data_IF_077206186800
#
_entry.id   IF_077206186800
#
_cell.length_a   1.000
_cell.length_b   1.000
_cell.length_c   1.000
_cell.angle_alpha   90.00
_cell.angle_beta   90.00
_cell.angle_gamma   90.00
#
_symmetry.space_group_name_H-M   'P 1'
#
loop_
_entity.id
_entity.type
_entity.pdbx_description
1 polymer ?
#
# COMPACT_ATOMS: atom_id res chain seq x y z
N UNK A 1 8.85 23.87 15.75
CA UNK A 1 9.13 24.91 15.75
C UNK A 1 7.68 24.66 16.93
N UNK A 2 6.73 24.83 16.77
CA UNK A 2 5.49 24.25 17.22
C UNK A 2 5.08 23.39 18.64
N UNK A 3 5.70 22.38 18.43
CA UNK A 3 5.87 21.62 19.12
C UNK A 3 6.20 22.01 20.79
N UNK A 4 7.92 22.61 20.58
CA UNK A 4 8.55 23.08 21.67
C UNK A 4 7.65 23.66 22.24
N UNK A 5 6.69 25.37 21.68
CA UNK A 5 6.12 26.02 22.37
C UNK A 5 4.93 25.69 22.80
N UNK A 6 4.17 24.32 22.87
CA UNK A 6 3.05 23.95 23.59
C UNK A 6 3.70 22.84 24.74
N UNK A 7 5.03 22.42 24.33
CA UNK A 7 5.55 21.70 25.45
C UNK A 7 6.11 22.88 26.72
N UNK A 8 6.53 23.75 26.26
CA UNK A 8 6.86 25.18 26.75
C UNK A 8 5.62 25.24 27.90
N UNK A 9 4.12 25.60 27.33
CA UNK A 9 3.11 26.06 27.54
C UNK A 9 2.81 24.83 28.74
N UNK A 10 2.72 23.49 28.43
CA UNK A 10 2.62 22.45 29.55
C UNK A 10 3.29 22.55 30.88
N UNK A 11 4.89 23.07 30.93
CA UNK A 11 5.85 22.85 32.13
C UNK A 11 5.38 24.07 32.26
N UNK A 12 4.69 25.75 31.75
CA UNK A 12 4.65 27.04 32.02
C UNK A 12 3.33 26.84 32.99
N UNK A 13 2.68 26.23 32.19
CA UNK A 13 1.05 25.77 33.42
C UNK A 13 1.51 25.11 34.57
N UNK A 14 2.22 24.18 35.08
CA UNK A 14 3.05 24.05 36.05
C UNK A 14 3.85 24.87 36.93
N UNK A 15 4.25 25.88 36.38
CA UNK A 15 5.48 26.72 37.04
C UNK A 15 4.35 27.76 37.35
N UNK A 16 3.59 28.65 37.00
CA UNK A 16 2.49 29.89 36.55
C UNK A 16 1.48 29.70 37.90
N UNK A 17 1.25 28.26 38.26
CA UNK A 17 0.34 28.00 40.15
C UNK A 17 0.97 28.61 40.93
N UNK A 18 2.50 28.62 40.85
CA UNK A 18 3.44 29.01 41.93
C UNK A 18 3.68 30.96 42.40
N UNK A 19 2.59 31.34 42.10
CA UNK A 19 3.23 32.80 42.52
C UNK A 19 1.88 33.63 43.22
N UNK A 20 1.91 32.98 44.13
CA UNK A 20 0.80 33.84 45.01
C UNK A 20 0.59 33.46 46.66
N UNK A 21 0.85 33.79 47.60
CA UNK A 21 1.13 33.60 48.77
C UNK A 21 -0.35 33.08 49.63
N UNK A 22 -0.28 32.18 50.16
CA UNK A 22 0.05 32.05 51.94
C UNK A 22 -0.82 30.45 52.04
N UNK A 23 -0.19 29.54 52.40
CA UNK A 23 -0.63 28.15 53.64
C UNK A 23 -2.25 28.02 53.53
N UNK A 24 -2.08 26.90 52.70
CA UNK A 24 -2.54 25.52 52.69
C UNK A 24 -2.07 24.96 51.33
N UNK A 25 -1.16 23.59 51.54
CA UNK A 25 -1.17 22.74 50.21
C UNK A 25 -2.83 22.34 49.90
N UNK A 26 -3.68 22.95 48.88
CA UNK A 26 -4.75 21.94 48.29
C UNK A 26 -4.46 20.71 47.10
N UNK A 27 -4.22 19.69 47.50
CA UNK A 27 -4.03 18.60 46.81
C UNK A 27 -4.22 18.62 45.21
N UNK A 28 -2.51 17.94 45.17
CA UNK A 28 -2.35 18.05 43.56
C UNK A 28 -2.83 16.70 42.97
N UNK A 29 -4.23 16.30 43.51
CA UNK A 29 -5.15 15.07 42.94
C UNK A 29 -5.65 15.55 42.19
N UNK A 30 -5.71 16.59 41.55
CA UNK A 30 -6.40 17.39 40.61
C UNK A 30 -5.67 17.75 39.63
N UNK A 31 -4.73 16.76 38.59
CA UNK A 31 -6.05 16.32 37.37
C UNK A 31 -4.69 15.09 36.46
N UNK A 32 -3.64 14.44 37.50
CA UNK A 32 -2.72 13.43 36.82
C UNK A 32 -3.63 12.97 35.77
N UNK A 33 -4.54 12.21 35.85
CA UNK A 33 -5.84 11.73 34.48
C UNK A 33 -5.76 12.09 33.44
N UNK A 34 -6.30 13.10 33.56
CA UNK A 34 -6.36 14.65 32.57
C UNK A 34 -5.00 14.73 31.67
N UNK A 35 -3.81 14.93 32.29
CA UNK A 35 -2.82 15.08 31.66
C UNK A 35 -2.15 13.54 30.54
N UNK A 36 -1.80 12.61 31.53
CA UNK A 36 -2.42 10.76 31.35
C UNK A 36 -3.70 10.48 29.84
N UNK A 37 -4.79 11.21 29.88
CA UNK A 37 -5.64 10.61 29.20
C UNK A 37 -5.87 11.86 27.80
N UNK A 38 -4.93 13.07 28.10
CA UNK A 38 -4.63 13.83 26.94
C UNK A 38 -3.48 13.46 26.31
N UNK A 39 -2.42 12.79 27.03
CA UNK A 39 -1.23 12.15 25.92
C UNK A 39 -1.49 10.93 25.27
N UNK A 40 -2.30 10.10 26.38
CA UNK A 40 -2.87 8.48 25.93
C UNK A 40 -3.67 9.17 24.15
N UNK A 41 -4.48 9.80 24.40
CA UNK A 41 -5.71 10.40 23.38
C UNK A 41 -4.70 10.94 22.09
N UNK A 42 -3.50 12.04 22.28
CA UNK A 42 -2.90 12.35 21.39
C UNK A 42 -1.47 11.26 20.73
N UNK A 43 -1.22 10.19 21.38
CA UNK A 43 -0.22 9.23 20.84
C UNK A 43 -1.71 7.88 19.88
N UNK A 44 -2.73 7.98 20.64
CA UNK A 44 -3.29 7.02 19.72
C UNK A 44 -3.57 7.69 18.32
N UNK A 45 -4.30 8.81 18.46
CA UNK A 45 -4.52 9.67 17.34
C UNK A 45 -3.44 9.75 15.95
N UNK A 46 -1.97 10.06 16.70
CA UNK A 46 -0.83 10.36 15.89
C UNK A 46 -0.39 8.43 15.34
N UNK A 47 -0.72 7.86 16.17
CA UNK A 47 -0.68 6.32 15.71
C UNK A 47 -1.49 5.37 14.77
N UNK A 48 -2.86 6.06 15.29
CA UNK A 48 -4.11 5.67 13.97
C UNK A 48 -3.95 6.22 12.78
N UNK A 49 -3.22 7.78 12.55
CA UNK A 49 -3.59 8.43 11.79
C UNK A 49 -2.29 7.85 10.43
N UNK A 50 -1.16 7.15 11.05
CA UNK A 50 -0.17 6.94 10.78
C UNK A 50 -0.43 5.42 9.87
N UNK A 51 -0.86 4.84 11.00
CA UNK A 51 -0.98 3.23 11.03
C UNK A 51 -2.75 3.39 9.04
N UNK A 52 -3.60 4.38 8.83
CA UNK A 52 -4.41 4.61 8.57
C UNK A 52 -3.42 4.81 7.06
N UNK A 53 -2.74 5.85 7.18
CA UNK A 53 -2.07 6.32 5.85
C UNK A 53 -1.68 5.20 4.99
N UNK A 54 -0.83 4.59 6.11
CA UNK A 54 0.07 3.04 5.56
C UNK A 54 -0.78 2.04 4.71
N UNK A 55 -2.39 1.92 6.09
CA UNK A 55 -3.05 0.73 5.35
C UNK A 55 -3.82 1.53 4.04
N UNK A 56 -3.81 2.56 3.92
CA UNK A 56 -4.31 3.31 2.13
C UNK A 56 -3.31 3.10 1.38
N UNK A 57 -2.34 3.31 1.69
CA UNK A 57 -1.26 2.94 0.86
C UNK A 57 -1.02 1.90 0.17
N UNK A 58 -1.21 0.59 0.93
CA UNK A 58 -1.06 -0.83 0.66
C UNK A 58 -2.21 -1.44 0.05
N UNK A 59 -3.41 -0.37 0.21
CA UNK A 59 -4.35 -0.70 -0.69
C UNK A 59 -4.25 -0.14 -1.91
N UNK A 60 -3.70 1.08 -2.08
CA UNK A 60 -3.49 1.97 -3.03
C UNK A 60 -2.72 0.67 -4.40
N UNK A 61 -1.35 0.51 -3.82
CA UNK A 61 0.07 -0.43 -3.95
C UNK A 61 -0.64 -1.37 -4.52
N UNK A 62 -1.72 -2.75 -4.68
CA UNK A 62 -2.83 -4.24 -4.51
C UNK A 62 -3.00 -3.37 -5.66
N UNK A 63 -4.50 -2.30 -5.35
CA UNK A 63 -5.37 -1.69 -6.35
C UNK A 63 -4.68 -1.75 -7.62
N UNK A 64 -3.69 -1.13 -7.50
CA UNK A 64 -2.85 -0.76 -8.91
C UNK A 64 -2.08 -1.83 -9.85
N UNK A 65 -1.65 -2.76 -8.81
CA UNK A 65 -1.32 -3.88 -9.60
C UNK A 65 -2.40 -4.83 -10.06
N UNK A 66 -3.64 -4.95 -9.48
CA UNK A 66 -4.55 -5.71 -9.94
C UNK A 66 -4.92 -4.95 -11.42
N UNK A 67 -5.00 -3.70 -10.90
CA UNK A 67 -5.54 -3.26 -12.59
C UNK A 67 -4.81 -3.20 -13.43
N UNK A 68 -3.74 -3.20 -13.13
CA UNK A 68 -2.82 -3.44 -14.68
C UNK A 68 -2.45 -4.83 -15.03
N UNK A 69 -2.55 -5.64 -14.41
CA UNK A 69 -2.68 -7.17 -14.62
C UNK A 69 -4.28 -7.26 -15.20
N UNK A 70 -5.20 -6.87 -14.83
CA UNK A 70 -6.33 -6.24 -15.81
C UNK A 70 -6.25 -6.00 -17.06
N UNK A 71 -5.64 -4.66 -16.69
CA UNK A 71 -5.74 -4.25 -17.94
C UNK A 71 -4.76 -4.62 -19.12
N UNK A 72 -3.84 -5.73 -18.94
CA UNK A 72 -3.25 -6.59 -19.31
C UNK A 72 -3.78 -8.01 -20.32
N UNK A 73 -4.54 -8.51 -18.78
CA UNK A 73 -5.65 -9.58 -19.86
C UNK A 73 -6.20 -8.87 -21.11
N UNK A 74 -7.63 -7.95 -20.73
CA UNK A 74 -8.27 -7.14 -21.22
C UNK A 74 -7.61 -6.92 -22.60
N UNK A 75 -6.40 -6.60 -22.78
CA UNK A 75 -5.49 -6.12 -24.28
C UNK A 75 -5.65 -7.11 -25.02
N UNK A 76 -5.44 -8.41 -23.93
CA UNK A 76 -5.06 -9.73 -24.83
C UNK A 76 -6.92 -10.00 -25.61
N UNK A 77 -7.42 -10.06 -24.68
CA UNK A 77 -8.89 -10.19 -24.84
C UNK A 77 -9.76 -9.48 -26.05
N UNK A 78 -9.19 -8.06 -26.28
CA UNK A 78 -9.74 -7.20 -27.36
C UNK A 78 -8.88 -7.58 -28.85
N UNK A 79 -7.91 -7.82 -28.50
CA UNK A 79 -7.18 -8.41 -30.11
C UNK A 79 -8.02 -9.79 -30.63
N UNK A 80 -7.98 -10.88 -29.55
CA UNK A 80 -8.76 -12.05 -29.96
C UNK A 80 -10.28 -11.13 -30.18
N UNK A 81 -11.20 -10.44 -29.71
CA UNK A 81 -12.73 -10.28 -30.01
C UNK A 81 -12.73 -9.58 -31.05
N UNK A 82 -11.43 -8.62 -31.49
CA UNK A 82 -11.36 -8.02 -32.82
C UNK A 82 -11.19 -9.25 -34.15
N UNK A 83 -10.68 -9.97 -33.91
CA UNK A 83 -10.53 -10.99 -34.81
C UNK A 83 -11.90 -12.03 -34.89
N UNK A 84 -12.27 -12.33 -34.26
CA UNK A 84 -13.74 -12.79 -33.75
C UNK A 84 -14.40 -12.28 -34.81
N UNK A 85 -14.46 -11.10 -34.56
CA UNK A 85 -15.81 -10.14 -35.01
C UNK A 85 -15.49 -10.15 -37.08
N UNK A 86 -14.01 -10.09 -36.99
CA UNK A 86 -13.87 -9.68 -38.58
C UNK A 86 -14.10 -11.12 -39.31
N UNK A 87 -14.03 -12.30 -38.25
CA UNK A 87 -14.11 -13.95 -38.91
C UNK A 87 -15.89 -14.10 -38.73
N UNK A 88 -16.49 -13.39 -37.97
CA UNK A 88 -17.85 -13.31 -38.12
C UNK A 88 -18.56 -12.61 -39.46
N UNK A 89 -17.63 -11.17 -39.73
CA UNK A 89 -18.83 -10.81 -40.48
C UNK A 89 -18.48 -11.41 -41.80
N UNK A 90 -17.52 -12.48 -41.97
CA UNK A 90 -16.72 -13.32 -43.27
C UNK A 90 -17.64 -14.49 -43.29
N UNK A 91 -18.11 -14.93 -42.10
CA UNK A 91 -19.08 -16.26 -41.73
C UNK A 91 -19.54 -17.00 -42.66
N UNK A 92 -20.25 -16.15 -43.72
CA UNK A 92 -20.60 -16.45 -45.54
C UNK A 92 -20.31 -16.90 -46.30
N UNK A 93 -18.91 -16.86 -46.03
CA UNK A 93 -18.29 -16.71 -47.29
C UNK A 93 -17.24 -17.55 -46.73
N UNK A 94 -17.13 -18.39 -45.62
CA UNK A 94 -15.80 -19.19 -45.38
C UNK A 94 -16.78 -20.75 -44.79
N UNK A 95 -16.14 -21.77 -45.57
CA UNK A 95 -17.11 -23.29 -44.87
C UNK A 95 -17.14 -22.95 -43.65
N UNK A 96 -17.88 -23.78 -43.08
CA UNK A 96 -18.23 -23.99 -41.75
C UNK A 96 -17.56 -24.26 -40.63
N UNK A 97 -16.75 -25.60 -41.22
CA UNK A 97 -15.86 -26.53 -40.71
C UNK A 97 -14.49 -25.52 -40.20
N UNK A 98 -14.04 -24.79 -41.14
CA UNK A 98 -12.86 -23.81 -41.68
C UNK A 98 -13.73 -22.65 -40.72
N UNK A 99 -14.49 -22.22 -40.11
CA UNK A 99 -14.82 -21.43 -39.07
C UNK A 99 -14.64 -21.59 -38.42
N UNK A 100 -15.00 -22.86 -37.78
CA UNK A 100 -14.98 -23.53 -36.46
C UNK A 100 -13.52 -23.74 -35.74
N UNK A 101 -12.69 -24.58 -37.04
CA UNK A 101 -11.50 -24.59 -36.51
C UNK A 101 -10.88 -22.95 -36.72
N UNK A 102 -11.00 -21.74 -37.28
CA UNK A 102 -10.69 -20.93 -36.83
C UNK A 102 -10.70 -19.90 -35.35
N UNK A 103 -11.90 -20.13 -34.87
CA UNK A 103 -12.16 -19.32 -33.63
C UNK A 103 -11.97 -20.43 -32.83
N UNK A 104 -11.75 -21.80 -32.45
CA UNK A 104 -10.99 -22.97 -31.86
C UNK A 104 -9.59 -22.52 -31.39
N UNK A 105 -9.10 -22.09 -32.79
CA UNK A 105 -7.37 -21.09 -32.85
C UNK A 105 -7.81 -20.25 -32.43
N UNK A 106 -8.60 -19.14 -31.88
CA UNK A 106 -8.44 -17.86 -31.71
C UNK A 106 -8.44 -18.49 -30.10
N UNK A 107 -9.10 -18.92 -29.78
CA UNK A 107 -9.69 -19.11 -28.50
C UNK A 107 -8.70 -19.86 -27.68
N UNK A 108 -7.30 -21.00 -28.52
CA UNK A 108 -6.48 -21.44 -27.49
C UNK A 108 -5.76 -20.45 -27.83
N UNK A 109 -5.53 -19.71 -28.55
CA UNK A 109 -4.40 -18.73 -28.63
C UNK A 109 -4.44 -17.41 -27.15
N UNK A 110 -5.56 -16.97 -27.51
CA UNK A 110 -5.99 -16.03 -26.28
C UNK A 110 -5.70 -16.71 -25.01
N UNK A 111 -5.88 -17.77 -24.47
CA UNK A 111 -5.58 -18.62 -23.24
C UNK A 111 -4.52 -19.19 -23.26
N UNK A 112 -3.24 -19.12 -24.51
CA UNK A 112 -2.22 -19.77 -24.76
C UNK A 112 -1.24 -17.88 -23.89
N UNK A 113 -1.74 -17.07 -24.35
CA UNK A 113 -1.39 -15.32 -24.25
C UNK A 113 -1.41 -15.08 -22.84
N UNK A 114 -2.78 -15.32 -22.46
CA UNK A 114 -3.10 -15.18 -20.72
C UNK A 114 -1.81 -16.03 -20.01
N UNK A 115 -1.92 -17.41 -20.30
CA UNK A 115 -1.18 -17.94 -19.85
C UNK A 115 0.36 -17.25 -19.67
N UNK A 116 1.09 -16.87 -20.16
CA UNK A 116 2.12 -16.56 -20.96
C UNK A 116 2.66 -15.48 -20.09
N UNK A 117 1.46 -14.58 -20.02
CA UNK A 117 1.28 -13.35 -18.64
C UNK A 117 1.23 -13.56 -18.27
N UNK A 118 0.94 -14.07 -17.76
CA UNK A 118 0.86 -14.08 -15.83
C UNK A 118 1.79 -15.20 -15.48
N UNK A 119 2.23 -16.23 -16.19
CA UNK A 119 3.52 -17.16 -15.50
C UNK A 119 4.57 -16.25 -15.77
N UNK A 120 5.10 -15.07 -16.44
CA UNK A 120 5.81 -13.95 -16.84
C UNK A 120 6.82 -13.81 -15.61
N UNK A 121 8.29 -14.60 -15.21
CA UNK A 121 8.65 -14.52 -14.42
C UNK A 121 8.72 -12.82 -13.55
N UNK A 122 9.11 -12.05 -14.70
CA UNK A 122 8.76 -10.33 -14.03
C UNK A 122 7.64 -9.88 -13.26
N UNK A 123 6.54 -10.91 -13.91
CA UNK A 123 5.20 -10.56 -13.14
C UNK A 123 4.93 -10.84 -11.54
N UNK A 124 5.15 -12.21 -12.02
CA UNK A 124 5.70 -12.85 -10.65
C UNK A 124 6.22 -12.48 -9.85
N UNK A 125 8.06 -12.06 -9.76
CA UNK A 125 8.43 -11.50 -9.08
C UNK A 125 7.99 -9.60 -8.68
N UNK A 126 6.93 -9.41 -9.23
CA UNK A 126 6.47 -7.98 -8.77
C UNK A 126 5.16 -8.54 -7.74
N UNK A 127 4.79 -9.29 -8.17
CA UNK A 127 3.36 -10.07 -6.97
C UNK A 127 4.58 -9.86 -5.56
N UNK A 128 5.43 -10.94 -5.72
CA UNK A 128 5.84 -11.24 -4.66
C UNK A 128 6.72 -9.55 -4.07
N UNK A 129 7.63 -9.08 -5.03
CA UNK A 129 7.67 -8.10 -4.17
C UNK A 129 6.43 -6.71 -3.73
N UNK A 130 5.40 -7.25 -4.18
CA UNK A 130 4.26 -6.42 -3.51
C UNK A 130 3.74 -6.88 -2.19
N UNK A 131 3.59 -8.40 -1.99
CA UNK A 131 3.30 -9.08 -0.72
C UNK A 131 4.43 -9.00 -0.15
N UNK A 132 5.62 -8.87 -0.10
CA UNK A 132 7.34 -8.48 0.82
C UNK A 132 6.46 -7.30 1.44
N UNK A 133 6.60 -6.12 0.37
CA UNK A 133 6.15 -4.70 1.01
C UNK A 133 4.83 -4.60 2.01
N UNK A 134 3.80 -5.13 2.03
CA UNK A 134 2.72 -5.29 2.09
C UNK A 134 3.03 -5.94 4.24
N UNK A 135 3.59 -6.98 4.02
CA UNK A 135 4.27 -7.69 5.61
C UNK A 135 5.09 -6.88 6.01
N UNK A 136 5.80 -6.21 5.45
CA UNK A 136 6.87 -5.31 5.92
C UNK A 136 6.27 -4.29 6.47
N UNK A 137 4.92 -3.68 6.13
CA UNK A 137 4.26 -2.83 6.41
C UNK A 137 3.56 -3.15 7.57
N UNK A 138 2.85 -4.22 7.64
CA UNK A 138 2.05 -5.18 8.60
C UNK A 138 2.94 -4.67 10.23
N UNK A 139 4.46 -5.06 9.90
CA UNK A 139 5.61 -5.12 11.05
C UNK A 139 6.02 -3.87 11.44
N UNK A 140 5.67 -2.62 10.61
CA UNK A 140 6.02 -1.34 11.06
C UNK A 140 5.03 -1.05 12.03
N UNK A 141 3.89 -0.90 11.78
CA UNK A 141 2.53 -0.49 12.23
C UNK A 141 2.10 -1.41 13.37
N UNK A 142 2.95 -2.68 13.63
CA UNK A 142 3.07 -3.56 14.78
C UNK A 142 3.98 -3.12 15.87
N UNK A 143 5.43 -2.78 15.28
CA UNK A 143 6.24 -2.00 15.47
C UNK A 143 5.87 -0.80 16.95
N UNK A 144 5.16 0.04 15.92
CA UNK A 144 4.48 1.45 16.18
C UNK A 144 3.73 1.21 17.24
N UNK A 145 2.06 0.36 17.38
CA UNK A 145 1.91 0.13 18.23
C UNK A 145 2.10 -0.83 19.65
N UNK A 146 3.23 -1.35 19.42
CA UNK A 146 3.93 -2.33 20.44
C UNK A 146 4.56 -0.70 21.31
N UNK A 147 5.83 0.13 20.40
CA UNK A 147 6.08 0.97 20.84
C UNK A 147 5.34 1.92 21.87
N UNK A 148 3.93 2.53 21.21
CA UNK A 148 3.14 2.69 21.96
C UNK A 148 2.67 2.34 23.32
N UNK A 149 2.37 1.16 23.53
CA UNK A 149 1.84 0.05 24.50
C UNK A 149 3.05 0.41 25.52
N UNK A 150 4.13 0.07 25.29
CA UNK A 150 5.69 0.21 25.93
C UNK A 150 5.65 1.90 27.09
N UNK A 151 5.44 2.71 26.09
CA UNK A 151 5.36 4.24 26.54
C UNK A 151 4.60 4.25 27.62
N UNK A 152 3.09 4.10 27.14
CA UNK A 152 1.72 3.97 28.07
C UNK A 152 2.21 3.64 29.89
N UNK A 153 2.81 2.53 28.97
CA UNK A 153 3.51 1.73 30.55
C UNK A 153 4.36 2.39 31.05
N UNK A 154 5.89 2.99 30.56
CA UNK A 154 6.48 3.49 31.49
C UNK A 154 6.32 4.78 31.67
N UNK A 155 5.55 5.59 31.35
CA UNK A 155 4.85 6.74 31.64
C UNK A 155 3.95 6.40 33.40
N UNK A 156 3.66 5.34 32.71
CA UNK A 156 2.23 5.45 34.17
C UNK A 156 3.47 5.20 35.69
N UNK A 157 4.63 4.54 35.51
CA UNK A 157 5.67 4.11 35.88
C UNK A 157 5.94 5.81 36.60
N UNK A 158 6.49 6.35 35.78
CA UNK A 158 6.88 7.90 36.23
C UNK A 158 6.10 8.16 37.21
N UNK A 159 4.86 7.92 38.07
CA UNK A 159 3.67 8.70 38.42
C UNK A 159 4.39 8.74 40.15
N UNK A 160 5.31 7.51 40.65
CA UNK A 160 5.26 7.08 41.86
C UNK A 160 6.47 7.66 42.46
N UNK A 161 7.61 8.71 42.05
CA UNK A 161 8.38 9.49 42.85
C UNK A 161 8.02 10.59 43.05
N UNK A 162 8.86 11.48 43.94
CA UNK A 162 9.12 12.44 44.23
C UNK A 162 9.04 13.59 43.39
N UNK A 163 8.58 14.77 43.20
CA UNK A 163 7.72 15.99 42.49
C UNK A 163 9.14 15.87 41.16
N UNK A 164 10.07 16.09 41.71
CA UNK A 164 11.32 16.45 40.80
C UNK A 164 11.64 15.11 40.01
N UNK A 165 11.39 13.81 40.48
CA UNK A 165 12.18 12.53 40.28
C UNK A 165 11.07 12.34 39.10
N UNK A 166 9.74 12.48 39.42
CA UNK A 166 8.52 12.49 38.47
C UNK A 166 8.39 13.43 37.64
N UNK A 167 9.04 14.64 37.56
CA UNK A 167 8.85 15.45 36.63
C UNK A 167 10.25 15.58 35.56
N UNK A 168 11.40 15.17 35.82
CA UNK A 168 12.65 14.45 35.19
C UNK A 168 12.11 12.70 35.02
N UNK A 169 11.67 12.37 35.37
CA UNK A 169 11.33 10.80 34.42
C UNK A 169 10.30 10.89 33.61
N UNK A 170 9.07 12.12 33.51
CA UNK A 170 7.99 12.18 32.65
C UNK A 170 9.27 13.10 31.30
N UNK A 171 10.14 13.98 31.74
CA UNK A 171 10.98 14.58 30.37
C UNK A 171 11.43 13.72 29.47
N UNK A 172 12.54 12.91 30.41
CA UNK A 172 13.22 11.92 29.45
C UNK A 172 12.29 11.04 29.21
N UNK A 173 10.76 10.78 29.43
CA UNK A 173 10.48 9.69 28.36
C UNK A 173 9.61 10.37 27.48
N UNK A 174 9.49 11.73 27.56
CA UNK A 174 8.76 12.52 26.26
C UNK A 174 10.03 12.63 25.47
N UNK A 175 11.26 12.97 26.16
CA UNK A 175 12.08 13.05 24.93
C UNK A 175 12.50 12.08 24.09
N UNK A 176 12.24 10.44 24.95
CA UNK A 176 12.47 8.94 24.20
C UNK A 176 11.61 9.16 22.88
N UNK A 177 9.78 9.19 23.46
CA UNK A 177 9.48 9.62 22.39
C UNK A 177 9.10 10.09 21.23
N UNK A 178 9.65 11.77 21.69
CA UNK A 178 10.11 12.73 20.20
C UNK A 178 11.44 12.05 19.43
N UNK A 179 12.19 11.52 19.97
CA UNK A 179 13.37 11.03 19.15
C UNK A 179 13.34 9.78 18.66
N UNK A 180 11.84 8.64 19.36
CA UNK A 180 11.44 7.49 18.58
C UNK A 180 10.57 7.83 17.80
N UNK A 181 9.68 8.59 17.50
CA UNK A 181 8.77 9.04 16.40
C UNK A 181 9.56 10.04 15.51
N UNK A 182 10.47 10.58 15.31
CA UNK A 182 11.50 11.40 14.58
C UNK A 182 12.10 10.02 13.73
N UNK A 183 12.73 9.01 14.29
CA UNK A 183 12.96 8.01 13.78
C UNK A 183 12.25 7.18 12.98
N UNK A 184 11.03 7.13 13.29
CA UNK A 184 10.07 6.18 13.01
C UNK A 184 9.23 7.19 11.23
N UNK A 185 9.66 8.13 11.56
CA UNK A 185 9.09 9.28 10.56
C UNK A 185 10.30 8.93 9.63
N UNK A 186 11.29 9.15 9.73
CA UNK A 186 12.57 8.61 8.79
C UNK A 186 12.58 7.23 8.50
N UNK A 187 12.00 6.45 8.83
CA UNK A 187 11.60 5.06 8.44
C UNK A 187 10.82 5.36 7.38
N UNK A 188 9.63 5.50 7.55
CA UNK A 188 8.34 5.74 6.36
C UNK A 188 8.78 6.84 5.64
N UNK A 189 9.34 7.68 5.90
CA UNK A 189 9.86 8.90 4.38
C UNK A 189 10.16 7.46 3.06
N UNK A 190 11.71 6.66 4.01
CA UNK A 190 12.46 5.68 3.14
C UNK A 190 11.27 4.86 2.41
N UNK A 191 10.29 3.88 3.69
CA UNK A 191 9.53 2.76 3.30
C UNK A 191 8.33 3.92 1.99
N UNK A 192 7.84 5.29 1.75
CA UNK A 192 7.32 5.63 1.09
C UNK A 192 8.03 5.72 -0.64
N UNK A 193 8.91 6.10 -0.65
CA UNK A 193 9.65 6.57 -1.62
C UNK A 193 10.46 4.39 -2.23
N UNK A 194 10.36 4.04 -1.54
CA UNK A 194 10.44 2.23 -1.84
C UNK A 194 8.84 1.77 -2.50
N UNK A 195 7.67 2.21 -1.65
CA UNK A 195 6.75 1.78 -2.75
C UNK A 195 6.44 2.44 -4.02
N UNK A 196 6.70 3.92 -3.64
CA UNK A 196 7.01 4.45 -5.51
C UNK A 196 7.93 4.07 -6.27
N UNK A 197 8.97 3.45 -5.77
CA UNK A 197 10.00 2.66 -6.65
C UNK A 197 9.52 1.42 -7.24
N UNK A 198 8.80 0.74 -6.51
CA UNK A 198 7.98 -0.56 -6.82
C UNK A 198 6.74 -0.34 -7.63
N UNK A 199 5.84 0.84 -7.26
CA UNK A 199 4.99 1.30 -8.24
C UNK A 199 5.58 1.65 -9.76
N UNK A 200 6.42 2.07 -9.97
CA UNK A 200 7.13 2.00 -11.41
C UNK A 200 7.63 1.06 -11.77
N UNK A 201 8.51 0.17 -11.41
CA UNK A 201 8.94 -1.09 -11.88
C UNK A 201 7.96 -1.97 -11.74
N UNK A 202 6.95 -2.03 -11.10
CA UNK A 202 6.00 -2.98 -11.80
C UNK A 202 5.37 -2.33 -12.92
N UNK A 203 5.12 -1.59 -12.98
CA UNK A 203 3.88 -1.06 -14.11
C UNK A 203 5.21 -1.47 -15.88
N UNK A 204 6.75 -0.95 -15.51
CA UNK A 204 7.21 -1.91 -16.42
C UNK A 204 7.08 -2.85 -16.57
N UNK A 205 7.44 -4.23 -16.14
CA UNK A 205 7.35 -5.15 -15.33
C UNK A 205 6.03 -6.13 -16.51
N UNK A 206 5.25 -5.19 -15.71
CA UNK A 206 3.35 -5.87 -16.49
C UNK A 206 3.75 -5.83 -18.23
N UNK A 207 4.56 -4.31 -18.59
CA UNK A 207 4.52 -4.17 -19.77
C UNK A 207 5.50 -4.42 -20.90
N UNK A 208 6.52 -5.15 -19.72
CA UNK A 208 7.44 -6.29 -20.54
C UNK A 208 6.47 -7.56 -20.59
N UNK A 209 6.07 -8.39 -20.05
CA UNK A 209 5.56 -9.56 -19.80
C UNK A 209 4.16 -9.69 -20.51
N UNK A 210 3.52 -8.63 -21.32
CA UNK A 210 2.60 -8.06 -21.71
C UNK A 210 2.74 -8.03 -23.62
N UNK A 211 4.44 -7.35 -23.65
CA UNK A 211 4.54 -7.57 -25.14
C UNK A 211 4.92 -8.84 -25.97
N UNK A 212 5.32 -9.50 -25.70
CA UNK A 212 5.70 -10.89 -26.53
C UNK A 212 4.09 -11.77 -26.69
N UNK A 213 3.58 -11.69 -25.36
CA UNK A 213 1.81 -12.28 -25.53
C UNK A 213 0.89 -11.79 -26.68
N UNK A 214 1.39 -10.36 -27.00
CA UNK A 214 0.45 -9.48 -27.35
C UNK A 214 0.94 -9.61 -28.93
N UNK A 215 2.35 -9.78 -29.41
CA UNK A 215 2.72 -9.64 -30.46
C UNK A 215 2.39 -11.03 -30.95
N UNK A 216 2.85 -12.44 -30.19
CA UNK A 216 2.08 -13.50 -30.58
C UNK A 216 0.77 -13.48 -30.95
N UNK A 217 0.18 -12.96 -30.03
CA UNK A 217 -1.77 -13.49 -30.62
C UNK A 217 -1.81 -12.58 -32.15
N UNK A 218 -1.14 -11.45 -32.12
CA UNK A 218 -1.34 -10.97 -33.23
C UNK A 218 -1.13 -11.78 -34.23
N UNK A 219 0.18 -12.09 -34.08
CA UNK A 219 0.79 -12.76 -35.09
C UNK A 219 -0.27 -14.07 -35.78
N UNK A 220 -0.63 -14.68 -34.88
CA UNK A 220 -1.47 -15.56 -34.73
C UNK A 220 -2.65 -15.97 -34.99
N UNK A 221 -3.36 -14.42 -34.76
CA UNK A 221 -5.02 -14.06 -35.14
C UNK A 221 -4.54 -13.74 -36.76
N UNK A 222 -3.80 -12.93 -37.25
CA UNK A 222 -3.53 -12.80 -38.78
C UNK A 222 -3.03 -14.25 -39.44
N UNK A 223 -2.47 -14.90 -38.81
CA UNK A 223 -2.35 -16.20 -39.53
C UNK A 223 -3.61 -17.35 -39.93
N UNK A 224 -4.26 -17.30 -38.62
CA UNK A 224 -5.55 -17.89 -38.53
C UNK A 224 -6.61 -16.97 -39.71
N UNK A 225 -6.28 -15.73 -39.83
CA UNK A 225 -7.03 -14.84 -41.07
C UNK A 225 -6.90 -15.48 -42.15
N UNK A 226 -5.75 -15.03 -42.44
CA UNK A 226 -5.10 -15.71 -44.00
C UNK A 226 -5.51 -17.10 -44.43
N UNK A 227 -5.78 -18.45 -43.40
CA UNK A 227 -6.02 -19.24 -43.44
C UNK A 227 -7.55 -19.42 -43.26
N UNK A 228 -8.16 -18.94 -42.96
CA UNK A 228 -9.65 -18.79 -42.98
C UNK A 228 -10.35 -18.40 -44.38
N UNK A 229 -9.18 -17.06 -45.04
CA UNK A 229 -9.32 -16.86 -46.06
C UNK A 229 -9.62 -17.80 -47.69
N UNK A 230 -8.66 -18.60 -47.26
CA UNK A 230 -8.06 -19.29 -48.24
C UNK A 230 -9.10 -21.12 -47.90
N UNK A 231 -9.57 -20.90 -47.07
CA UNK A 231 -10.97 -21.79 -47.38
C UNK A 231 -11.97 -21.16 -47.73
N UNK A 232 -12.17 -19.80 -48.39
CA UNK A 232 -13.32 -19.47 -48.76
C UNK A 232 -13.90 -20.26 -50.00
N UNK A 233 -15.20 -20.46 -49.77
CA UNK A 233 -15.85 -21.57 -50.51
C UNK A 233 -17.14 -20.55 -51.61
N UNK A 234 -16.52 -19.51 -51.71
CA UNK A 234 -17.39 -18.52 -52.43
C UNK A 234 -16.14 -17.60 -53.05
N UNK A 235 -15.46 -17.21 -54.37
CA UNK A 235 -14.47 -16.47 -55.25
C UNK A 235 -15.67 -15.80 -55.86
#
# INVERSE_FOLDING_TARGET
MRLQHLLGLLVLINVKVHGQEDNQLPVLQQDKSAVRLKLEHWLKEKVGGLTNEIQETNYDLKSTLENHIKHGRLSIERTTTEALNNLDTRKQLIGTQCYQQSVQKLESAKLSSINEFLNCKNLTDAIHDVNQMIHETVNISTKALHNLEEMLIGLSECIVSDFFDAAQCMTNYIWKVINDVRRSKSEMSTYYELMKQLIVKFKAEINECLYQPSQNLKMQANLIMDSSRKCATKV
#
